data_IF_461127614452
#
_entry.id   IF_461127614452
#
_cell.length_a   1.000
_cell.length_b   1.000
_cell.length_c   1.000
_cell.angle_alpha   90.00
_cell.angle_beta   90.00
_cell.angle_gamma   90.00
#
_symmetry.space_group_name_H-M   'P 1'
#
loop_
_entity.id
_entity.type
_entity.pdbx_description
1 polymer ?
#
# COMPACT_ATOMS: atom_id res chain seq x y z
N UNK A 1 -11.36 -12.87 18.12
CA UNK A 1 -11.70 -12.19 16.76
C UNK A 1 -12.53 -12.37 16.08
N UNK A 2 -13.80 -11.48 16.03
CA UNK A 2 -14.88 -12.12 15.35
C UNK A 2 -15.41 -11.27 14.09
N UNK A 3 -14.40 -11.89 12.81
CA UNK A 3 -14.88 -10.85 11.59
C UNK A 3 -16.13 -10.52 11.37
N UNK A 4 -16.15 -9.48 10.62
CA UNK A 4 -17.91 -9.29 10.02
C UNK A 4 -17.53 -9.84 8.98
N UNK A 5 -18.71 -11.12 8.77
CA UNK A 5 -19.20 -11.78 7.50
C UNK A 5 -19.13 -11.56 6.41
N UNK A 6 -18.40 -10.37 5.89
CA UNK A 6 -17.97 -10.15 4.45
C UNK A 6 -16.79 -10.34 4.32
N UNK A 7 -15.82 -10.92 5.70
CA UNK A 7 -14.39 -10.50 5.52
C UNK A 7 -13.72 -12.05 5.86
N UNK A 8 -14.96 -12.58 6.12
CA UNK A 8 -14.37 -14.52 6.25
C UNK A 8 -14.24 -15.10 4.70
N UNK A 9 -13.47 -15.83 5.20
CA UNK A 9 -13.57 -16.90 4.07
C UNK A 9 -15.22 -17.23 3.43
N UNK A 10 -14.89 -17.64 2.41
CA UNK A 10 -16.21 -18.72 1.91
C UNK A 10 -15.43 -19.76 1.75
N UNK A 11 -16.76 -20.60 1.96
CA UNK A 11 -16.09 -22.37 2.06
C UNK A 11 -15.24 -22.51 0.56
N UNK A 12 -15.90 -21.82 -0.67
CA UNK A 12 -14.59 -21.59 -1.60
C UNK A 12 -13.40 -21.53 -2.04
N UNK A 13 -12.95 -20.23 -0.55
CA UNK A 13 -11.70 -19.84 -0.81
C UNK A 13 -10.87 -20.29 0.51
N UNK A 14 -11.07 -21.46 0.59
CA UNK A 14 -10.96 -22.68 1.87
C UNK A 14 -9.88 -23.81 0.52
N UNK A 15 -8.96 -23.38 -0.31
CA UNK A 15 -8.68 -24.33 -1.18
C UNK A 15 -6.86 -24.84 -0.51
N UNK A 16 -6.92 -25.80 -0.86
CA UNK A 16 -5.38 -26.09 -0.72
C UNK A 16 -4.99 -26.13 -2.24
N UNK A 17 -3.94 -25.39 -2.79
CA UNK A 17 -2.87 -25.65 -3.88
C UNK A 17 -2.67 -26.52 -3.19
N UNK A 18 -2.65 -27.24 -4.45
CA UNK A 18 -2.20 -28.57 -4.67
C UNK A 18 -0.40 -28.72 -5.31
N UNK A 19 -0.12 -28.82 -4.83
CA UNK A 19 1.72 -27.98 -4.49
C UNK A 19 2.70 -28.77 -5.65
N UNK A 20 1.88 -29.32 -6.72
CA UNK A 20 2.21 -30.73 -7.22
C UNK A 20 2.39 -30.58 -9.15
N UNK A 21 1.43 -30.09 -9.64
CA UNK A 21 1.11 -30.63 -10.66
C UNK A 21 2.62 -30.20 -11.95
N UNK A 22 3.23 -28.97 -11.21
CA UNK A 22 4.06 -27.99 -12.38
C UNK A 22 4.95 -27.68 -12.01
N UNK A 23 5.37 -27.77 -10.81
CA UNK A 23 7.00 -26.99 -9.98
C UNK A 23 6.30 -25.83 -9.59
N UNK A 24 5.25 -25.09 -9.57
CA UNK A 24 5.27 -24.02 -8.94
C UNK A 24 4.67 -23.69 -7.71
N UNK A 25 5.36 -22.42 -7.03
CA UNK A 25 4.51 -22.26 -5.91
C UNK A 25 4.01 -21.31 -6.19
N UNK A 26 2.52 -20.75 -5.88
CA UNK A 26 1.98 -19.33 -6.59
C UNK A 26 2.59 -18.02 -5.46
N UNK A 27 3.87 -18.29 -4.66
CA UNK A 27 4.55 -17.36 -3.85
C UNK A 27 5.53 -16.86 -4.21
N UNK A 28 5.83 -18.11 -5.94
CA UNK A 28 7.72 -17.42 -6.60
C UNK A 28 7.38 -16.80 -7.23
N UNK A 29 6.13 -15.36 -7.37
CA UNK A 29 5.97 -13.83 -7.05
C UNK A 29 5.32 -12.99 -6.80
N UNK A 30 5.66 -12.01 -5.79
CA UNK A 30 4.82 -10.95 -5.36
C UNK A 30 4.42 -9.62 -5.57
N UNK A 31 3.98 -9.28 -5.40
CA UNK A 31 3.89 -7.78 -6.01
C UNK A 31 4.87 -7.24 -4.77
N UNK A 32 5.79 -5.85 -6.09
CA UNK A 32 6.81 -5.27 -4.98
C UNK A 32 6.38 -3.87 -4.34
N UNK A 33 5.09 -4.28 -4.05
CA UNK A 33 4.57 -2.98 -3.52
C UNK A 33 3.75 -3.38 -1.94
N UNK A 34 3.03 -4.49 -2.07
CA UNK A 34 2.19 -5.10 -0.58
C UNK A 34 2.76 -6.64 -0.53
N UNK A 35 3.85 -6.58 -1.14
CA UNK A 35 3.88 -8.82 -0.72
C UNK A 35 3.24 -9.31 -1.36
N UNK A 36 1.99 -9.61 -1.09
CA UNK A 36 0.97 -10.35 -1.44
C UNK A 36 1.25 -11.03 -2.52
N UNK A 37 0.72 -12.60 -3.00
CA UNK A 37 1.23 -12.99 -3.85
C UNK A 37 0.50 -12.57 -5.31
N UNK A 38 0.97 -12.95 -6.38
CA UNK A 38 1.18 -12.40 -7.68
C UNK A 38 0.61 -13.71 -8.76
N UNK A 39 -0.88 -13.96 -8.90
CA UNK A 39 -1.38 -15.38 -10.02
C UNK A 39 -1.23 -14.39 -11.51
N UNK A 40 -0.10 -15.62 -12.37
CA UNK A 40 -0.14 -15.57 -12.97
C UNK A 40 -1.10 -16.46 -14.14
N UNK A 41 -1.05 -17.83 -13.33
CA UNK A 41 -1.44 -18.84 -14.05
C UNK A 41 -2.28 -19.53 -12.93
N UNK A 42 -3.47 -19.38 -12.85
CA UNK A 42 -3.97 -20.95 -13.30
C UNK A 42 -5.82 -20.51 -13.67
N UNK A 43 -6.20 -21.37 -14.93
CA UNK A 43 -7.76 -21.11 -15.59
C UNK A 43 -8.54 -21.64 -14.11
N UNK A 44 -8.18 -22.24 -12.97
CA UNK A 44 -9.07 -22.50 -11.67
C UNK A 44 -9.22 -21.24 -11.18
N UNK A 45 -7.95 -20.65 -11.10
CA UNK A 45 -8.57 -19.27 -9.90
C UNK A 45 -9.66 -18.23 -10.51
N UNK A 46 -9.20 -18.32 -12.29
CA UNK A 46 -10.38 -17.70 -13.24
C UNK A 46 -11.63 -18.27 -13.08
N UNK A 47 -11.97 -19.43 -13.06
CA UNK A 47 -12.89 -20.39 -13.47
C UNK A 47 -13.26 -20.30 -11.70
N UNK A 48 -12.92 -20.98 -10.57
CA UNK A 48 -13.38 -20.91 -9.57
C UNK A 48 -14.55 -19.86 -8.28
N UNK A 49 -14.00 -18.63 -8.83
CA UNK A 49 -14.78 -17.21 -8.85
C UNK A 49 -14.60 -16.75 -7.43
N UNK A 50 -13.14 -16.77 -7.03
CA UNK A 50 -12.46 -16.63 -5.94
C UNK A 50 -12.60 -15.10 -5.75
N UNK A 51 -13.82 -14.67 -5.35
CA UNK A 51 -13.84 -12.99 -5.15
C UNK A 51 -13.49 -12.41 -4.38
N UNK A 52 -12.38 -13.42 -3.30
CA UNK A 52 -11.47 -12.67 -2.60
C UNK A 52 -9.87 -12.37 -3.18
N UNK A 53 -9.75 -13.68 -3.82
CA UNK A 53 -8.28 -13.20 -4.59
C UNK A 53 -7.87 -12.44 -6.19
N UNK A 54 -9.26 -12.07 -6.71
CA UNK A 54 -9.39 -11.27 -8.06
C UNK A 54 -8.29 -10.29 -8.15
N UNK A 55 -8.36 -9.51 -6.79
CA UNK A 55 -7.10 -8.40 -6.64
C UNK A 55 -5.63 -9.09 -7.06
N UNK A 56 -5.45 -9.88 -6.75
CA UNK A 56 -4.20 -10.74 -6.54
C UNK A 56 -3.58 -11.14 -8.11
N UNK A 57 -4.36 -10.30 -9.14
CA UNK A 57 -3.62 -10.35 -10.61
C UNK A 57 -2.55 -9.39 -10.87
N UNK A 58 -1.80 -9.78 -11.30
CA UNK A 58 -0.63 -8.75 -11.61
C UNK A 58 -0.73 -8.19 -12.82
N UNK A 59 -0.02 -7.24 -12.94
CA UNK A 59 0.66 -6.39 -13.81
C UNK A 59 1.91 -6.15 -13.56
N UNK A 60 2.86 -6.27 -14.71
CA UNK A 60 4.54 -5.83 -14.76
C UNK A 60 4.72 -4.03 -14.83
N UNK A 61 5.61 -3.70 -14.33
CA UNK A 61 5.85 -2.73 -14.59
C UNK A 61 7.31 -2.13 -14.93
N UNK A 62 7.79 -1.38 -16.05
CA UNK A 62 8.81 -1.09 -15.86
C UNK A 62 9.32 0.48 -16.29
N UNK A 63 10.45 0.98 -15.78
CA UNK A 63 10.39 2.88 -16.00
C UNK A 63 11.39 2.07 -17.55
N UNK A 64 11.01 3.14 -18.36
CA UNK A 64 11.38 3.30 -20.06
C UNK A 64 12.85 4.18 -20.12
N UNK A 65 13.68 3.32 -20.82
CA UNK A 65 15.27 3.92 -20.92
C UNK A 65 15.73 3.86 -19.57
N UNK A 66 15.65 3.78 -18.36
CA UNK A 66 15.95 3.67 -17.00
C UNK A 66 17.78 2.88 -17.32
N UNK A 67 18.38 3.57 -16.86
CA UNK A 67 20.04 3.44 -16.70
C UNK A 67 20.51 3.81 -15.26
N UNK A 68 21.53 3.04 -14.97
CA UNK A 68 22.52 3.83 -13.74
C UNK A 68 23.37 4.77 -14.41
N UNK A 69 24.21 5.44 -13.45
CA UNK A 69 24.77 6.15 -13.88
C UNK A 69 26.09 6.00 -14.25
N UNK A 70 26.73 4.93 -13.73
CA UNK A 70 27.71 4.06 -13.70
C UNK A 70 27.43 3.02 -13.63
N UNK A 71 28.41 1.81 -14.06
CA UNK A 71 28.69 0.55 -14.44
C UNK A 71 28.46 -0.51 -12.89
N UNK A 72 29.20 0.42 -12.08
CA UNK A 72 29.67 -0.09 -10.31
C UNK A 72 29.08 1.08 -9.20
N UNK A 73 29.01 2.25 -9.44
CA UNK A 73 28.12 3.33 -8.87
C UNK A 73 26.66 3.32 -9.16
N UNK A 74 25.45 2.37 -8.58
CA UNK A 74 24.35 2.36 -9.28
C UNK A 74 23.74 3.37 -8.02
N UNK A 75 23.92 4.81 -8.40
CA UNK A 75 23.46 6.14 -7.71
C UNK A 75 22.06 5.95 -8.53
N UNK A 76 21.25 6.88 -8.14
CA UNK A 76 19.45 6.72 -8.64
C UNK A 76 19.65 7.81 -9.13
N UNK A 77 18.95 7.60 -10.47
CA UNK A 77 19.03 8.62 -11.17
C UNK A 77 18.06 10.68 -10.74
N UNK A 78 18.98 11.18 -10.07
CA UNK A 78 18.59 12.19 -9.78
C UNK A 78 17.19 13.08 -10.26
N UNK A 79 16.07 13.10 -9.78
CA UNK A 79 15.23 14.30 -10.26
C UNK A 79 14.59 13.81 -11.74
N UNK A 80 14.47 12.39 -11.98
CA UNK A 80 13.44 11.69 -13.47
C UNK A 80 12.28 11.45 -13.29
N UNK A 81 11.94 11.77 -14.43
CA UNK A 81 10.25 11.25 -14.67
C UNK A 81 10.23 10.61 -16.04
N UNK A 82 10.30 8.93 -15.45
CA UNK A 82 10.75 8.60 -17.13
C UNK A 82 9.16 7.55 -16.99
N UNK A 83 9.09 7.72 -18.22
CA UNK A 83 7.69 7.16 -18.73
C UNK A 83 8.07 5.29 -18.03
N UNK A 84 6.57 4.88 -17.32
CA UNK A 84 6.20 3.76 -16.70
C UNK A 84 5.58 2.83 -17.72
N UNK A 85 6.35 2.38 -18.37
CA UNK A 85 5.71 0.69 -19.25
C UNK A 85 5.00 -0.13 -18.49
N UNK A 86 3.61 -0.33 -18.08
CA UNK A 86 2.67 -1.43 -17.69
C UNK A 86 2.00 -2.43 -18.58
N UNK A 87 2.30 -3.32 -18.27
CA UNK A 87 1.90 -4.53 -18.99
C UNK A 87 0.93 -5.62 -18.60
N UNK A 88 -0.53 -5.81 -19.21
CA UNK A 88 -1.38 -6.43 -18.15
C UNK A 88 -0.76 -8.02 -18.47
N UNK A 89 -1.53 -9.01 -17.89
CA UNK A 89 -1.37 -10.05 -17.75
C UNK A 89 -1.06 -11.32 -18.77
N UNK A 90 -1.83 -11.41 -19.81
CA UNK A 90 -1.65 -11.98 -20.95
C UNK A 90 -0.36 -11.29 -21.86
N UNK A 91 0.26 -9.86 -21.29
CA UNK A 91 1.21 -9.36 -21.76
C UNK A 91 2.79 -9.96 -21.38
N UNK A 92 2.70 -10.67 -19.76
CA UNK A 92 3.68 -11.10 -19.48
C UNK A 92 4.04 -12.72 -19.01
N UNK A 93 5.32 -13.36 -18.46
CA UNK A 93 5.51 -14.39 -18.50
C UNK A 93 6.73 -14.64 -16.95
N UNK A 94 6.34 -15.42 -16.53
CA UNK A 94 7.26 -15.57 -15.09
C UNK A 94 7.85 -16.41 -15.55
N UNK A 95 9.77 -16.11 -15.06
CA UNK A 95 10.96 -16.55 -15.69
C UNK A 95 10.77 -17.99 -14.78
N UNK A 96 10.23 -18.01 -13.84
CA UNK A 96 10.35 -19.49 -13.30
C UNK A 96 9.70 -20.44 -13.72
N UNK A 97 8.40 -19.75 -14.34
CA UNK A 97 7.21 -21.09 -14.83
C UNK A 97 8.24 -21.05 -16.58
N UNK A 98 8.40 -20.32 -17.27
CA UNK A 98 8.90 -20.68 -18.94
C UNK A 98 10.32 -21.62 -18.35
N UNK A 99 10.91 -21.52 -17.47
CA UNK A 99 12.26 -22.52 -17.13
C UNK A 99 11.88 -23.86 -16.43
N UNK A 100 10.95 -23.99 -15.82
CA UNK A 100 10.43 -25.32 -15.33
C UNK A 100 9.91 -25.90 -16.06
N UNK A 101 9.12 -25.59 -16.78
CA UNK A 101 8.20 -26.47 -17.87
C UNK A 101 9.77 -26.93 -19.03
N UNK A 102 10.77 -26.12 -19.34
CA UNK A 102 11.81 -26.59 -20.43
C UNK A 102 12.65 -27.49 -19.49
N UNK A 103 12.77 -27.55 -18.70
CA UNK A 103 13.75 -27.95 -17.80
C UNK A 103 13.11 -29.88 -17.67
N UNK A 104 12.13 -29.64 -17.11
CA UNK A 104 11.30 -31.17 -17.39
C UNK A 104 11.20 -31.69 -18.52
N UNK A 105 11.32 -31.33 -19.65
CA UNK A 105 11.42 -31.42 -20.83
C UNK A 105 12.80 -31.78 -21.42
N UNK A 106 14.01 -31.50 -20.96
CA UNK A 106 15.24 -31.99 -21.30
C UNK A 106 14.90 -30.96 -22.52
N UNK A 107 15.11 -29.70 -23.17
CA UNK A 107 14.67 -29.04 -24.45
C UNK A 107 15.84 -28.35 -24.30
N UNK A 108 17.28 -28.31 -24.88
CA UNK A 108 17.69 -27.16 -25.28
C UNK A 108 17.44 -25.65 -25.37
N UNK A 109 18.26 -24.62 -24.74
CA UNK A 109 17.71 -23.46 -24.88
C UNK A 109 17.65 -22.92 -26.50
N UNK A 110 16.47 -22.54 -26.99
CA UNK A 110 16.09 -21.36 -27.80
C UNK A 110 15.68 -20.14 -27.23
N UNK A 111 16.91 -19.54 -27.32
CA UNK A 111 16.08 -17.90 -26.95
C UNK A 111 14.78 -17.66 -28.52
N UNK A 112 14.15 -17.97 -28.11
CA UNK A 112 12.81 -17.26 -29.61
C UNK A 112 12.49 -16.77 -29.18
N UNK A 113 12.22 -15.02 -30.39
CA UNK A 113 11.69 -14.17 -30.00
C UNK A 113 10.15 -14.92 -29.46
N UNK A 114 10.24 -13.99 -28.00
CA UNK A 114 9.14 -14.75 -27.34
C UNK A 114 7.93 -12.94 -27.48
N UNK A 115 6.75 -13.34 -27.39
CA UNK A 115 5.72 -11.91 -27.90
C UNK A 115 5.53 -11.82 -26.33
N UNK A 116 5.73 -12.25 -25.11
CA UNK A 116 5.99 -11.68 -23.72
C UNK A 116 6.97 -11.11 -23.29
N UNK A 117 6.82 -10.88 -22.28
CA UNK A 117 7.48 -10.60 -21.62
C UNK A 117 8.23 -10.58 -20.33
N UNK A 118 9.17 -11.27 -19.67
CA UNK A 118 9.78 -11.83 -18.92
C UNK A 118 9.66 -11.22 -17.34
N UNK A 119 9.09 -11.31 -16.58
CA UNK A 119 9.17 -11.17 -14.95
C UNK A 119 9.85 -11.25 -14.11
N UNK A 120 10.39 -10.48 -13.13
CA UNK A 120 11.32 -10.69 -12.38
C UNK A 120 12.93 -11.62 -12.70
N UNK A 121 13.23 -11.32 -14.32
CA UNK A 121 14.12 -11.70 -14.66
C UNK A 121 15.28 -11.59 -14.30
N UNK A 122 16.40 -11.97 -12.71
CA UNK A 122 17.39 -11.07 -12.27
C UNK A 122 18.61 -11.15 -13.46
N UNK A 123 18.69 -11.89 -14.87
CA UNK A 123 19.62 -11.84 -15.65
C UNK A 123 19.57 -10.06 -16.85
N UNK A 124 18.07 -9.52 -16.61
CA UNK A 124 18.17 -8.36 -17.31
C UNK A 124 18.43 -7.55 -16.06
N UNK A 125 19.00 -6.45 -16.71
CA UNK A 125 19.77 -5.29 -15.89
C UNK A 125 18.85 -4.45 -14.93
N UNK A 126 17.22 -4.23 -15.78
CA UNK A 126 16.29 -3.47 -15.14
C UNK A 126 14.99 -4.54 -15.64
N UNK A 127 14.88 -5.16 -14.81
CA UNK A 127 13.59 -6.70 -14.78
C UNK A 127 12.72 -5.78 -14.48
N UNK A 128 11.44 -6.46 -15.63
CA UNK A 128 9.94 -5.95 -15.05
C UNK A 128 9.44 -6.40 -13.80
N UNK A 129 8.87 -5.20 -12.95
CA UNK A 129 8.17 -5.87 -11.57
C UNK A 129 7.40 -6.60 -11.81
N UNK A 130 6.34 -7.30 -10.75
CA UNK A 130 4.76 -6.83 -10.46
C UNK A 130 4.02 -6.63 -9.62
N UNK A 131 3.68 -5.79 -9.54
CA UNK A 131 2.41 -5.12 -9.22
C UNK A 131 0.93 -5.15 -8.77
N UNK A 132 0.34 -5.18 -8.09
CA UNK A 132 -0.89 -5.39 -8.25
C UNK A 132 -2.23 -4.25 -9.11
N UNK A 133 -2.73 -4.12 -9.65
CA UNK A 133 -3.85 -2.84 -10.03
C UNK A 133 -4.09 -2.68 -9.37
N UNK A 134 -4.21 -2.76 -8.15
CA UNK A 134 -5.04 -1.64 -7.20
C UNK A 134 -3.65 -0.75 -6.33
N UNK A 135 -2.53 -1.69 -6.07
CA UNK A 135 -1.46 -1.09 -5.41
C UNK A 135 -1.03 0.20 -6.41
N UNK A 136 -1.10 -0.51 -7.75
CA UNK A 136 -0.38 0.73 -8.76
C UNK A 136 -1.27 2.20 -8.56
N UNK A 137 -2.18 2.16 -8.73
CA UNK A 137 -3.28 2.64 -8.65
C UNK A 137 -3.16 3.50 -6.91
N UNK A 138 -2.87 3.34 -6.20
CA UNK A 138 -2.82 3.83 -4.72
C UNK A 138 -1.04 3.76 -5.21
N UNK A 139 0.02 3.99 -5.80
CA UNK A 139 1.35 4.55 -6.03
C UNK A 139 0.61 6.07 -6.84
N UNK A 140 0.17 5.68 -7.76
CA UNK A 140 -0.50 6.66 -8.89
C UNK A 140 -0.78 7.85 -8.07
N UNK A 141 -1.86 7.87 -7.07
CA UNK A 141 -2.39 8.81 -5.94
C UNK A 141 -1.72 9.19 -5.22
N UNK A 142 -0.55 8.59 -5.07
CA UNK A 142 -0.16 9.39 -3.67
C UNK A 142 1.49 10.20 -4.75
N UNK A 143 1.87 9.84 -5.76
CA UNK A 143 2.47 10.72 -6.60
C UNK A 143 1.63 12.18 -7.06
N UNK A 144 0.69 11.98 -7.39
CA UNK A 144 -0.16 13.16 -7.60
C UNK A 144 -0.68 13.95 -6.51
N UNK A 145 -0.53 13.64 -5.21
CA UNK A 145 -0.92 14.04 -3.85
C UNK A 145 0.40 14.93 -3.49
N UNK A 146 1.67 13.65 -3.85
CA UNK A 146 3.05 14.47 -3.43
C UNK A 146 3.48 15.68 -4.53
N UNK A 147 2.96 15.72 -5.76
CA UNK A 147 3.37 17.05 -6.76
C UNK A 147 2.32 18.01 -6.49
N UNK A 148 1.14 17.91 -5.56
CA UNK A 148 0.32 18.75 -5.53
C UNK A 148 1.01 19.50 -4.47
N UNK A 149 1.22 18.72 -3.22
CA UNK A 149 2.24 19.43 -2.26
C UNK A 149 3.37 19.64 -2.57
N UNK A 150 4.28 19.78 -3.48
CA UNK A 150 5.10 20.39 -4.06
C UNK A 150 4.72 21.63 -4.69
N UNK A 151 3.82 21.24 -5.57
CA UNK A 151 3.60 22.56 -6.31
C UNK A 151 2.93 23.74 -5.54
N UNK A 152 2.59 23.32 -4.30
CA UNK A 152 2.11 24.17 -3.35
C UNK A 152 3.09 24.84 -2.32
N UNK A 153 4.27 24.35 -3.10
CA UNK A 153 5.56 24.67 -1.93
C UNK A 153 5.85 23.63 -0.95
N UNK A 154 5.20 22.67 -0.16
CA UNK A 154 5.55 22.05 1.03
C UNK A 154 6.49 20.85 0.87
N UNK A 155 6.91 20.42 1.38
CA UNK A 155 8.62 19.51 1.60
C UNK A 155 8.16 18.42 1.29
N UNK A 156 8.38 17.44 0.64
CA UNK A 156 8.11 15.85 0.15
C UNK A 156 8.78 14.76 1.02
N UNK A 157 10.34 15.55 1.58
CA UNK A 157 11.39 14.87 1.82
C UNK A 157 12.05 14.53 0.26
N UNK A 158 13.77 14.73 1.15
CA UNK A 158 14.82 14.25 -0.48
C UNK A 158 14.87 13.38 -1.10
N UNK A 159 14.80 12.15 -0.22
CA UNK A 159 14.61 10.53 -0.44
C UNK A 159 13.72 10.12 -0.91
N UNK A 160 12.21 11.03 -1.13
CA UNK A 160 10.73 10.22 -1.56
C UNK A 160 10.74 10.06 -2.49
N UNK A 161 10.30 8.77 -3.29
CA UNK A 161 10.07 9.12 -5.05
C UNK A 161 8.73 10.00 -5.05
N UNK A 162 8.91 10.63 -5.96
CA UNK A 162 8.24 12.09 -6.56
C UNK A 162 7.62 11.73 -8.14
N UNK A 163 8.02 10.51 -8.61
CA UNK A 163 7.50 9.99 -9.85
C UNK A 163 7.23 8.16 -10.08
N UNK A 164 6.07 8.06 -10.85
CA UNK A 164 6.27 6.61 -10.74
C UNK A 164 7.31 6.12 -11.08
N UNK A 165 8.44 6.42 -12.33
CA UNK A 165 9.77 5.95 -12.41
C UNK A 165 10.96 5.68 -11.08
N UNK A 166 10.71 6.89 -10.34
CA UNK A 166 11.78 6.65 -9.45
C UNK A 166 11.09 5.68 -8.08
N UNK A 167 9.21 5.44 -7.90
CA UNK A 167 9.11 4.14 -7.32
C UNK A 167 9.80 2.74 -7.72
N UNK A 168 9.50 2.85 -9.31
CA UNK A 168 9.97 1.73 -9.95
C UNK A 168 11.24 1.21 -9.72
N UNK A 169 12.72 2.29 -9.49
CA UNK A 169 14.00 2.25 -8.73
C UNK A 169 13.60 1.87 -7.60
N UNK A 170 12.89 2.54 -6.81
CA UNK A 170 12.87 1.76 -5.23
C UNK A 170 12.16 0.01 -5.36
N UNK A 171 11.75 -0.30 -6.30
CA UNK A 171 11.15 -1.51 -6.29
C UNK A 171 11.99 -3.00 -7.27
N UNK A 172 12.87 -2.06 -8.00
CA UNK A 172 13.36 -2.87 -8.60
C UNK A 172 14.78 -3.04 -7.78
N UNK A 173 15.77 -2.33 -7.16
CA UNK A 173 16.27 -2.57 -6.10
C UNK A 173 16.09 -3.81 -5.09
N UNK A 174 15.09 -3.46 -4.85
CA UNK A 174 14.35 -4.40 -3.61
C UNK A 174 14.41 -5.80 -4.28
N UNK A 175 14.58 -6.26 -5.46
CA UNK A 175 14.93 -7.45 -5.81
C UNK A 175 16.45 -7.84 -6.49
N UNK A 176 17.24 -6.75 -7.14
CA UNK A 176 18.38 -7.00 -8.12
C UNK A 176 19.23 -6.81 -6.39
N UNK A 177 19.16 -6.07 -5.81
CA UNK A 177 20.17 -5.74 -4.98
C UNK A 177 21.04 -6.60 -3.87
N UNK A 178 20.58 -8.19 -3.33
CA UNK A 178 20.75 -8.68 -2.76
C UNK A 178 21.49 -10.22 -3.01
N UNK A 179 21.80 -9.75 -4.37
CA UNK A 179 22.32 -11.34 -5.23
C UNK A 179 23.68 -11.95 -4.74
N UNK A 180 24.73 -11.42 -4.05
CA UNK A 180 25.92 -11.39 -3.70
C UNK A 180 25.79 -12.15 -1.96
N UNK A 181 25.53 -13.65 -2.13
CA UNK A 181 25.91 -14.91 -1.09
C UNK A 181 24.48 -14.90 -1.02
N UNK A 182 23.78 -15.29 -0.86
CA UNK A 182 22.50 -15.80 -0.71
C UNK A 182 22.12 -17.34 -1.21
N UNK A 183 21.73 -18.49 -0.44
CA UNK A 183 21.67 -19.79 -0.67
C UNK A 183 20.41 -19.87 -1.48
N UNK A 184 20.42 -20.65 -3.13
CA UNK A 184 19.71 -21.11 -4.14
C UNK A 184 18.19 -21.57 -3.21
N UNK A 185 17.23 -21.08 -3.74
CA UNK A 185 16.30 -21.85 -3.22
C UNK A 185 16.13 -23.29 -3.43
N UNK A 186 15.32 -24.43 -2.22
CA UNK A 186 15.84 -25.36 -2.04
C UNK A 186 15.55 -26.73 -3.35
N UNK A 187 15.28 -26.08 -4.57
CA UNK A 187 15.40 -27.36 -5.56
C UNK A 187 16.26 -26.44 -6.59
N UNK A 188 17.76 -25.65 -6.47
CA UNK A 188 18.22 -25.67 -7.84
C UNK A 188 17.70 -23.89 -8.43
N UNK A 189 16.30 -23.33 -7.77
CA UNK A 189 16.00 -22.98 -8.00
C UNK A 189 16.90 -21.14 -7.77
N UNK A 190 17.19 -20.60 -8.72
CA UNK A 190 18.58 -19.28 -8.53
C UNK A 190 18.52 -18.58 -7.26
N UNK A 191 17.44 -17.80 -7.01
CA UNK A 191 17.94 -16.50 -5.67
C UNK A 191 16.05 -15.94 -5.22
N UNK A 192 16.16 -15.29 -4.17
CA UNK A 192 14.92 -15.38 -3.20
C UNK A 192 13.73 -15.00 -3.65
N UNK A 193 12.97 -16.09 -3.00
CA UNK A 193 12.00 -16.06 -3.73
C UNK A 193 10.79 -14.68 -3.40
N UNK A 194 11.17 -13.89 -2.98
CA UNK A 194 10.59 -12.66 -2.45
C UNK A 194 11.76 -11.25 -2.66
N UNK A 195 10.32 -10.44 -2.17
CA UNK A 195 11.13 -8.82 -2.20
C UNK A 195 12.06 -8.35 -0.80
N UNK A 196 13.13 -7.71 -1.05
CA UNK A 196 13.85 -7.07 0.47
C UNK A 196 12.51 -6.87 1.04
N UNK A 197 12.33 -7.21 2.45
CA UNK A 197 11.53 -6.55 3.74
C UNK A 197 12.42 -5.51 4.67
N UNK A 198 12.56 -4.49 3.82
CA UNK A 198 13.25 -3.52 5.07
C UNK A 198 11.93 -2.86 6.11
N UNK A 199 10.92 -3.12 5.66
CA UNK A 199 9.61 -2.29 6.25
C UNK A 199 8.65 -3.37 6.83
N UNK A 200 9.03 -4.67 7.42
CA UNK A 200 8.46 -5.56 7.18
C UNK A 200 6.95 -5.78 7.12
N UNK A 201 7.05 -5.44 5.11
CA UNK A 201 6.03 -5.38 4.48
C UNK A 201 4.92 -7.09 4.62
N UNK A 202 5.52 -8.30 5.06
CA UNK A 202 4.80 -9.21 4.98
C UNK A 202 4.45 -9.57 6.11
N UNK A 203 3.27 -10.39 7.01
CA UNK A 203 3.18 -10.77 8.01
C UNK A 203 3.77 -10.52 9.63
N UNK A 204 3.77 -10.01 9.96
CA UNK A 204 4.39 -8.97 11.03
C UNK A 204 5.24 -10.23 11.83
N UNK A 205 4.60 -10.82 11.98
CA UNK A 205 4.79 -12.21 12.85
C UNK A 205 5.60 -13.38 12.22
N UNK A 206 6.19 -13.46 11.18
CA UNK A 206 6.29 -14.70 10.53
C UNK A 206 7.98 -14.28 9.91
N UNK A 207 9.17 -15.40 10.45
CA UNK A 207 10.31 -15.00 9.72
C UNK A 207 10.04 -15.85 8.41
N UNK A 208 10.35 -14.94 7.37
CA UNK A 208 9.88 -15.60 6.14
C UNK A 208 10.93 -16.07 5.25
N UNK A 209 11.68 -16.26 6.00
CA UNK A 209 13.81 -15.96 5.59
C UNK A 209 13.95 -17.83 5.51
N UNK A 210 13.40 -18.51 5.54
CA UNK A 210 13.48 -20.12 5.26
C UNK A 210 12.92 -20.73 4.31
N UNK A 211 11.66 -20.70 4.68
CA UNK A 211 10.21 -21.44 3.72
C UNK A 211 8.93 -21.15 4.03
N UNK A 212 8.59 -20.24 3.50
CA UNK A 212 7.02 -19.88 3.90
C UNK A 212 5.86 -19.83 2.61
N UNK A 213 5.27 -20.72 2.55
CA UNK A 213 4.24 -20.64 2.21
C UNK A 213 3.18 -19.32 2.56
N UNK A 214 2.61 -19.24 1.35
CA UNK A 214 1.04 -17.91 1.76
C UNK A 214 0.08 -18.81 2.68
N UNK A 215 0.04 -18.04 3.95
CA UNK A 215 -0.94 -19.08 4.25
C UNK A 215 -2.18 -18.87 4.37
N UNK A 216 -2.64 -19.59 2.83
CA UNK A 216 -3.95 -19.05 2.39
C UNK A 216 -5.09 -19.43 3.03
N UNK A 217 -6.68 -18.80 2.96
CA UNK A 217 -7.29 -18.95 4.20
C UNK A 217 -7.01 -18.86 5.64
N UNK A 218 -5.32 -19.33 6.01
CA UNK A 218 -5.30 -18.63 7.65
C UNK A 218 -6.05 -17.70 8.54
N UNK A 219 -6.34 -17.39 9.63
CA UNK A 219 -5.95 -15.90 9.71
C UNK A 219 -5.50 -14.68 9.71
N UNK A 220 -4.31 -15.20 10.40
CA UNK A 220 -2.99 -14.48 9.99
C UNK A 220 -2.97 -13.79 8.63
N UNK A 221 -3.39 -14.23 7.46
CA UNK A 221 -3.54 -13.93 5.84
C UNK A 221 -4.75 -13.02 5.52
N UNK A 222 -5.76 -12.83 6.56
CA UNK A 222 -7.02 -12.52 6.24
C UNK A 222 -6.97 -11.10 5.87
N UNK A 223 -6.47 -10.09 6.86
CA UNK A 223 -5.77 -8.73 6.03
C UNK A 223 -5.46 -8.48 4.86
N UNK A 224 -4.48 -9.70 4.45
CA UNK A 224 -3.78 -9.32 3.18
C UNK A 224 -4.00 -9.91 2.35
N UNK A 225 -5.50 -10.64 2.17
CA UNK A 225 -6.25 -11.58 1.12
C UNK A 225 -7.16 -10.52 0.56
N UNK A 226 -7.40 -9.35 2.12
CA UNK A 226 -8.61 -8.61 1.13
C UNK A 226 -8.77 -7.23 0.25
N UNK A 227 -8.99 -6.99 -0.81
CA UNK A 227 -8.60 -5.95 -1.88
C UNK A 227 -8.44 -5.01 -1.00
N UNK A 228 -7.40 -4.06 -1.09
CA UNK A 228 -7.78 -2.32 -0.21
C UNK A 228 -8.69 -1.48 -1.24
N UNK A 229 -9.08 -1.75 -2.06
CA UNK A 229 -9.34 -1.03 -2.83
C UNK A 229 -10.82 -1.96 -4.21
N UNK A 230 -12.29 -1.33 -4.27
CA UNK A 230 -12.92 -0.42 -3.23
C UNK A 230 -13.31 -0.92 -2.09
N UNK A 231 -13.63 0.22 -0.85
CA UNK A 231 -14.45 -0.12 0.46
C UNK A 231 -15.56 0.05 0.60
N UNK A 232 -16.41 -0.92 0.30
CA UNK A 232 -17.82 -0.15 0.73
C UNK A 232 -18.24 0.11 1.47
N UNK A 233 -19.01 1.40 1.79
CA UNK A 233 -19.51 2.24 2.84
C UNK A 233 -18.43 2.81 3.80
N UNK A 234 -17.08 3.05 3.31
CA UNK A 234 -16.11 3.42 3.89
C UNK A 234 -16.85 4.70 4.52
N UNK A 235 -16.91 5.48 4.00
CA UNK A 235 -17.59 6.89 4.30
C UNK A 235 -18.43 6.73 5.99
N UNK A 236 -19.21 5.89 5.75
CA UNK A 236 -20.14 5.40 6.90
C UNK A 236 -19.34 4.61 8.16
N UNK A 237 -18.18 3.62 7.38
CA UNK A 237 -17.18 3.28 8.51
C UNK A 237 -16.55 4.14 9.33
N UNK A 238 -16.00 5.32 8.25
CA UNK A 238 -14.92 6.12 9.19
C UNK A 238 -15.85 7.39 10.07
N UNK A 239 -16.79 7.81 9.73
CA UNK A 239 -17.98 8.31 10.58
C UNK A 239 -18.54 7.28 11.97
N UNK A 240 -18.34 6.41 11.89
CA UNK A 240 -18.91 5.63 12.84
C UNK A 240 -17.78 5.83 14.01
N UNK A 241 -16.61 6.05 13.32
CA UNK A 241 -15.43 6.57 14.84
C UNK A 241 -15.33 7.68 14.81
N UNK A 242 -16.41 8.46 14.37
CA UNK A 242 -16.44 9.93 15.06
C UNK A 242 -16.94 9.97 16.70
N UNK A 243 -16.75 11.11 16.92
CA UNK A 243 -16.74 11.10 18.68
C UNK A 243 -17.51 12.75 18.52
N UNK A 244 -18.54 12.74 19.69
CA UNK A 244 -18.99 14.40 20.23
C UNK A 244 -17.73 14.97 20.93
N UNK A 245 -17.65 16.44 20.45
CA UNK A 245 -17.07 17.21 20.81
C UNK A 245 -17.15 17.38 22.62
N UNK A 246 -16.08 16.71 23.33
CA UNK A 246 -16.21 17.29 25.00
C UNK A 246 -16.80 18.47 25.64
N UNK A 247 -17.92 18.57 26.65
CA UNK A 247 -18.79 19.67 26.75
C UNK A 247 -17.73 21.58 27.50
N UNK A 248 -16.48 20.45 27.43
CA UNK A 248 -15.39 21.92 27.80
C UNK A 248 -15.01 22.83 26.72
N UNK A 249 -15.19 22.31 25.48
CA UNK A 249 -14.91 22.39 24.12
C UNK A 249 -16.00 23.17 23.47
N UNK A 250 -16.97 22.89 24.02
CA UNK A 250 -18.02 23.64 23.17
C UNK A 250 -18.04 25.23 23.71
N UNK A 251 -18.05 25.98 22.06
CA UNK A 251 -17.88 27.67 22.50
C UNK A 251 -16.81 27.99 22.89
N UNK A 252 -15.44 27.22 22.37
CA UNK A 252 -14.32 27.89 22.45
C UNK A 252 -13.83 28.65 20.87
N UNK A 253 -14.72 29.44 20.22
CA UNK A 253 -14.77 29.97 19.11
C UNK A 253 -14.44 30.82 18.84
N UNK A 254 -13.32 31.59 19.77
CA UNK A 254 -12.48 32.94 19.93
C UNK A 254 -10.97 32.78 18.93
N UNK A 255 -10.55 31.83 18.37
CA UNK A 255 -9.42 31.01 17.63
C UNK A 255 -9.82 30.94 16.20
N UNK A 256 -11.31 30.47 15.61
CA UNK A 256 -11.87 30.10 14.78
C UNK A 256 -12.30 31.47 13.80
N UNK A 257 -12.66 32.05 14.34
CA UNK A 257 -13.32 33.83 14.03
C UNK A 257 -11.90 34.34 13.43
N UNK A 258 -10.62 34.10 14.24
CA UNK A 258 -9.95 34.86 13.57
C UNK A 258 -9.02 34.13 12.36
N UNK A 259 -8.92 32.59 12.59
CA UNK A 259 -8.74 32.18 11.10
C UNK A 259 -9.15 32.39 9.88
N UNK A 260 -10.60 32.30 10.03
CA UNK A 260 -11.48 32.38 9.08
C UNK A 260 -11.09 33.99 8.16
N UNK A 261 -10.37 34.95 9.24
CA UNK A 261 -10.41 36.42 8.65
C UNK A 261 -8.90 36.68 7.73
N UNK A 262 -8.10 35.52 8.20
CA UNK A 262 -7.23 35.75 7.97
C UNK A 262 -7.06 35.54 6.47
N UNK A 263 -6.77 36.46 5.60
CA UNK A 263 -6.17 36.04 3.71
C UNK A 263 -5.92 34.73 3.34
N UNK A 264 -6.11 34.32 2.60
CA UNK A 264 -5.93 33.27 1.54
C UNK A 264 -5.04 32.60 1.83
N UNK A 265 -4.09 33.28 1.33
CA UNK A 265 -2.35 33.21 1.42
C UNK A 265 -2.02 32.59 3.16
N UNK A 266 -2.05 33.10 4.04
CA UNK A 266 -1.73 32.87 5.29
C UNK A 266 -2.58 31.59 5.52
N UNK A 267 -3.69 31.41 5.53
CA UNK A 267 -4.78 30.01 5.59
C UNK A 267 -4.27 29.04 5.19
N UNK A 268 -3.49 29.10 3.74
CA UNK A 268 -3.16 28.72 2.79
C UNK A 268 -1.64 28.25 3.46
N UNK A 269 -0.42 28.97 4.26
CA UNK A 269 0.41 28.73 4.80
C UNK A 269 0.08 27.69 5.83
N UNK A 270 -0.75 28.12 6.76
CA UNK A 270 -0.98 27.18 7.96
C UNK A 270 -1.47 25.79 7.53
N UNK A 271 -2.46 25.70 6.91
CA UNK A 271 -2.89 24.92 5.70
C UNK A 271 -1.36 23.20 5.31
N UNK A 272 -0.52 24.17 4.70
CA UNK A 272 0.86 23.70 4.28
C UNK A 272 1.64 23.31 5.70
N UNK A 273 1.80 24.15 6.61
CA UNK A 273 2.62 23.81 7.86
C UNK A 273 1.77 22.09 8.58
N UNK A 274 0.31 21.74 8.40
CA UNK A 274 0.40 20.49 8.80
C UNK A 274 1.27 19.38 7.85
N UNK A 275 1.42 19.73 6.83
CA UNK A 275 2.10 18.43 6.02
C UNK A 275 3.92 17.97 6.09
N UNK A 276 4.31 17.10 6.45
CA UNK A 276 3.35 15.76 6.79
C UNK A 276 2.34 15.76 7.74
N UNK A 277 1.34 15.38 7.45
CA UNK A 277 0.27 14.93 8.67
C UNK A 277 0.56 13.27 9.30
N UNK A 278 1.73 12.87 9.87
CA UNK A 278 1.76 11.59 9.86
C UNK A 278 2.18 11.16 11.25
N UNK A 279 1.67 10.34 11.97
CA UNK A 279 1.63 10.26 13.20
C UNK A 279 2.01 11.09 14.05
N UNK A 280 0.85 12.56 13.93
CA UNK A 280 1.03 13.87 15.16
C UNK A 280 0.86 13.44 16.74
N UNK A 281 1.14 14.29 17.32
CA UNK A 281 0.47 13.59 18.87
C UNK A 281 -0.93 14.03 18.77
N UNK A 282 -1.61 13.17 19.81
CA UNK A 282 -3.24 12.20 19.49
C UNK A 282 -3.82 13.66 20.54
N UNK A 283 -3.31 14.00 21.13
CA UNK A 283 -3.74 15.63 22.40
C UNK A 283 -4.42 16.42 21.24
N UNK A 284 -5.16 16.70 21.37
CA UNK A 284 -6.33 17.51 20.39
C UNK A 284 -5.98 19.09 20.79
N UNK A 285 -4.90 20.05 19.78
CA UNK A 285 -4.53 21.35 20.03
C UNK A 285 -5.73 22.39 20.01
N UNK A 286 -7.12 22.22 19.53
CA UNK A 286 -7.92 23.08 19.20
C UNK A 286 -7.73 23.95 18.55
N UNK A 287 -6.25 24.23 18.13
CA UNK A 287 -6.33 25.51 17.55
C UNK A 287 -6.98 26.01 16.15
N UNK A 288 -7.66 24.55 15.49
CA UNK A 288 -8.31 25.19 13.89
C UNK A 288 -9.72 24.63 14.54
N UNK A 289 -10.51 25.31 13.86
CA UNK A 289 -12.23 24.88 13.84
C UNK A 289 -12.25 23.53 13.17
N UNK A 290 -13.36 22.70 13.89
CA UNK A 290 -13.34 21.31 13.71
C UNK A 290 -14.02 20.85 12.22
N UNK A 291 -14.79 22.30 11.73
CA UNK A 291 -14.79 22.14 10.44
C UNK A 291 -13.80 21.95 9.20
N UNK A 292 -13.00 22.66 9.35
CA UNK A 292 -11.65 22.61 9.00
C UNK A 292 -10.88 21.32 8.89
N UNK A 293 -10.84 20.27 9.59
CA UNK A 293 -10.88 19.53 10.09
C UNK A 293 -11.50 18.53 9.00
N UNK A 294 -12.52 18.20 9.33
CA UNK A 294 -13.56 17.85 8.08
C UNK A 294 -13.17 18.05 6.96
N UNK A 295 -13.20 19.77 6.52
CA UNK A 295 -13.14 19.93 4.98
C UNK A 295 -11.80 19.20 4.64
N UNK A 296 -10.65 19.49 5.22
CA UNK A 296 -9.09 18.71 5.19
C UNK A 296 -9.17 17.48 4.82
N UNK A 297 -10.01 16.62 5.20
CA UNK A 297 -10.30 15.47 5.54
C UNK A 297 -11.08 14.75 4.02
N UNK A 298 -12.00 15.53 3.62
CA UNK A 298 -12.97 15.25 2.57
C UNK A 298 -12.77 15.61 1.47
N UNK A 299 -11.76 17.03 1.44
CA UNK A 299 -11.01 17.26 0.24
C UNK A 299 -9.86 16.54 -0.22
N UNK A 300 -9.56 15.32 0.54
CA UNK A 300 -8.03 14.80 0.14
C UNK A 300 -7.06 15.28 0.52
N UNK A 301 -7.01 16.46 1.42
CA UNK A 301 -5.94 17.42 1.99
C UNK A 301 -4.91 16.96 2.68
N UNK A 302 -5.30 16.06 3.72
CA UNK A 302 -4.39 15.95 5.00
C UNK A 302 -4.07 14.18 5.03
N UNK A 303 -5.28 13.70 4.51
CA UNK A 303 -5.31 11.72 4.93
C UNK A 303 -5.64 11.30 3.43
N UNK A 304 -4.70 11.47 2.14
CA UNK A 304 -4.71 11.09 0.97
C UNK A 304 -5.25 9.50 0.79
N UNK A 305 -5.04 8.81 2.15
CA UNK A 305 -4.94 7.30 1.80
C UNK A 305 -6.78 6.92 1.59
N UNK A 306 -7.23 7.78 2.24
CA UNK A 306 -8.95 8.16 2.17
C UNK A 306 -9.66 8.97 0.85
N UNK A 307 -8.97 8.75 0.02
CA UNK A 307 -9.55 9.19 -1.26
C UNK A 307 -10.70 9.23 -1.99
N UNK A 308 -11.39 8.39 -1.52
CA UNK A 308 -12.64 8.28 -2.22
C UNK A 308 -13.97 8.58 -0.58
N UNK A 309 -13.62 9.11 0.23
CA UNK A 309 -14.52 9.43 0.96
C UNK A 309 -15.97 10.44 0.35
N UNK A 310 -17.59 9.87 0.64
CA UNK A 310 -18.09 10.82 0.10
C UNK A 310 -18.59 11.92 1.05
N UNK A 311 -18.28 12.81 0.04
CA UNK A 311 -19.01 14.71 1.48
C UNK A 311 -20.58 14.18 1.01
N UNK A 312 -21.21 13.54 0.21
CA UNK A 312 -22.88 13.44 0.26
C UNK A 312 -23.25 12.82 1.81
N UNK A 313 -22.37 11.78 2.09
CA UNK A 313 -22.72 11.20 3.50
C UNK A 313 -22.82 11.71 4.75
N UNK A 314 -22.55 13.18 4.38
CA UNK A 314 -22.59 14.12 5.81
C UNK A 314 -23.69 14.62 5.87
N UNK A 315 -24.52 14.75 5.23
CA UNK A 315 -26.24 14.86 5.10
C UNK A 315 -27.00 14.01 6.06
N UNK A 316 -26.28 12.70 6.26
CA UNK A 316 -26.97 11.59 7.06
C UNK A 316 -26.66 11.82 8.84
N UNK A 317 -27.60 11.44 8.94
CA UNK A 317 -27.78 11.67 10.66
C UNK A 317 -27.03 9.87 11.27
N UNK A 318 -26.04 10.35 12.64
CA UNK A 318 -25.85 9.60 12.95
C UNK A 318 -26.93 7.97 13.47
N UNK A 319 -26.63 6.99 13.32
CA UNK A 319 -27.44 5.88 13.10
C UNK A 319 -27.96 5.43 14.87
N UNK A 320 -27.48 5.98 15.82
CA UNK A 320 -27.50 5.91 17.59
C UNK A 320 -28.45 7.21 17.73
N UNK A 321 -29.48 6.89 17.96
CA UNK A 321 -30.19 7.62 19.54
C UNK A 321 -31.91 7.48 18.68
N UNK A 322 -32.83 6.93 19.54
CA UNK A 322 -34.28 7.33 19.70
C UNK A 322 -34.59 8.88 19.82
N UNK A 323 -33.79 9.28 19.85
CA UNK A 323 -33.97 10.88 20.53
C UNK A 323 -33.88 11.94 18.92
N UNK A 324 -35.47 12.40 18.95
CA UNK A 324 -36.04 13.60 18.08
C UNK A 324 -35.31 14.31 17.52
N UNK A 325 -33.74 14.56 17.90
CA UNK A 325 -32.49 16.08 17.64
C UNK A 325 -31.53 15.57 17.00
N UNK A 326 -30.98 14.43 16.86
CA UNK A 326 -29.64 13.98 16.28
C UNK A 326 -29.20 14.86 15.43
N UNK A 327 -28.08 15.67 15.65
CA UNK A 327 -27.43 16.05 14.71
C UNK A 327 -26.67 15.27 13.40
N UNK A 328 -26.74 15.99 12.37
CA UNK A 328 -26.15 15.41 11.09
C UNK A 328 -24.58 15.57 11.58
N UNK A 329 -24.00 14.91 10.62
CA UNK A 329 -22.65 15.09 10.80
C UNK A 329 -21.17 16.28 9.85
N UNK A 330 -22.51 17.25 9.76
CA UNK A 330 -22.63 18.83 9.03
C UNK A 330 -22.53 19.62 10.44
N UNK A 331 -23.21 19.36 11.65
CA UNK A 331 -23.76 20.29 12.71
C UNK A 331 -22.35 20.62 13.17
N UNK A 332 -22.31 22.19 13.22
CA UNK A 332 -20.72 22.81 13.60
C UNK A 332 -21.07 22.56 15.31
N UNK A 333 -19.70 22.44 15.68
CA UNK A 333 -19.29 22.21 17.20
C UNK A 333 -20.20 21.04 17.57
N UNK A 334 -20.90 20.22 17.30
CA UNK A 334 -21.11 18.82 17.53
C UNK A 334 -19.69 18.04 17.55
N UNK A 335 -19.33 17.69 16.77
CA UNK A 335 -18.42 16.58 16.51
C UNK A 335 -16.79 17.18 16.43
N UNK A 336 -15.96 16.06 17.03
CA UNK A 336 -14.46 15.85 17.14
C UNK A 336 -13.70 15.65 16.11
N UNK A 337 -13.49 16.06 15.06
CA UNK A 337 -13.33 15.77 13.84
C UNK A 337 -11.55 16.04 14.09
N UNK A 338 -11.00 16.54 14.90
CA UNK A 338 -9.50 17.03 14.88
C UNK A 338 -8.83 15.55 15.53
N UNK A 339 -10.03 14.94 16.32
CA UNK A 339 -9.88 13.99 16.89
C UNK A 339 -9.85 12.69 16.17
N UNK A 340 -10.58 12.76 15.09
CA UNK A 340 -11.10 11.41 14.35
C UNK A 340 -9.59 11.43 13.82
N UNK A 341 -9.53 12.97 12.96
CA UNK A 341 -8.12 13.13 11.95
C UNK A 341 -7.04 12.46 12.70
N UNK A 342 -6.54 13.14 13.83
CA UNK A 342 -5.14 12.58 14.42
C UNK A 342 -4.97 11.10 14.31
N UNK A 343 -6.31 10.25 14.99
CA UNK A 343 -6.53 8.74 15.11
C UNK A 343 -6.01 8.33 13.81
N UNK A 344 -6.84 8.96 12.47
CA UNK A 344 -6.94 8.11 11.24
C UNK A 344 -5.13 8.11 11.10
N UNK A 345 -4.80 9.90 11.36
CA UNK A 345 -2.60 9.96 10.79
C UNK A 345 -2.28 8.82 11.61
N UNK A 346 -2.67 8.25 12.48
CA UNK A 346 -1.66 7.32 13.19
C UNK A 346 -1.16 6.20 12.61
N UNK A 347 -0.04 5.81 12.64
CA UNK A 347 0.79 4.75 11.94
C UNK A 347 0.59 3.05 12.15
N UNK A 348 0.04 3.22 13.27
CA UNK A 348 -0.34 1.89 14.13
C UNK A 348 -1.55 2.15 14.83
N UNK A 349 -2.42 2.59 14.23
CA UNK A 349 -4.15 3.06 14.76
C UNK A 349 -4.88 1.29 14.47
N UNK A 350 -4.48 0.12 13.82
CA UNK A 350 -5.21 -0.62 13.63
C UNK A 350 -4.42 -2.17 14.62
N UNK A 351 -3.26 -1.72 15.17
CA UNK A 351 -2.72 -2.47 16.09
C UNK A 351 -4.05 -3.08 17.23
N UNK A 352 -3.45 -3.93 18.24
CA UNK A 352 -4.34 -4.32 18.99
C UNK A 352 -3.85 -3.13 20.46
N UNK A 353 -5.04 -3.18 20.87
CA UNK A 353 -5.37 -2.33 22.11
C UNK A 353 -5.54 -0.37 21.89
N UNK A 354 -5.46 -0.09 19.67
CA UNK A 354 -5.91 0.91 19.31
C UNK A 354 -7.15 1.17 19.12
N UNK A 355 -7.61 2.87 19.01
CA UNK A 355 -9.09 2.85 19.04
C UNK A 355 -9.33 2.37 17.79
N UNK A 356 -9.01 2.01 16.41
CA UNK A 356 -9.41 0.98 15.05
C UNK A 356 -8.95 -0.36 15.27
N UNK A 357 -8.73 -1.01 16.33
CA UNK A 357 -8.27 -2.83 15.69
C UNK A 357 -9.17 -3.22 15.76
N UNK A 358 -10.58 -2.78 15.24
CA UNK A 358 -11.51 -3.69 14.96
C UNK A 358 -12.04 -3.26 13.77
N UNK A 359 -11.61 -2.39 13.15
CA UNK A 359 -11.98 -2.06 11.59
C UNK A 359 -11.73 -2.73 10.64
N UNK A 360 -12.54 -2.79 9.40
CA UNK A 360 -12.57 -3.56 8.14
C UNK A 360 -11.19 -4.30 8.11
N UNK A 361 -11.21 -5.25 7.65
CA UNK A 361 -9.84 -5.53 7.19
C UNK A 361 -9.17 -5.01 5.74
N UNK A 362 -10.51 -4.69 5.56
CA UNK A 362 -9.96 -4.08 4.33
C UNK A 362 -9.12 -2.56 3.71
N UNK A 363 -10.22 -1.73 5.13
CA UNK A 363 -9.44 -0.51 5.75
C UNK A 363 -7.91 -1.29 6.16
N UNK A 364 -7.65 -1.83 6.91
CA UNK A 364 -6.65 -2.08 7.35
C UNK A 364 -5.28 -2.37 6.48
N UNK A 365 -5.60 -3.45 5.37
CA UNK A 365 -4.98 -3.50 3.90
C UNK A 365 -4.04 -2.45 3.51
N UNK A 366 -5.74 -1.64 3.14
CA UNK A 366 -5.53 0.34 2.16
C UNK A 366 -4.86 0.64 2.87
N UNK A 367 -4.91 0.79 4.57
CA UNK A 367 -3.40 1.74 5.33
C UNK A 367 -2.15 1.32 5.20
N UNK A 368 -2.25 -0.84 5.60
CA UNK A 368 -0.91 -0.95 5.49
C UNK A 368 -0.31 -0.93 4.15
N UNK A 369 -1.01 -1.18 2.55
CA UNK A 369 -0.27 -0.66 1.44
C UNK A 369 0.17 0.61 1.33
N UNK A 370 -0.44 1.48 1.40
CA UNK A 370 -0.27 3.17 1.48
C UNK A 370 1.01 3.37 2.45
N UNK A 371 1.20 2.57 3.55
CA UNK A 371 2.08 3.15 4.33
C UNK A 371 3.27 2.59 4.41
N UNK A 372 3.42 1.46 3.01
CA UNK A 372 4.45 0.89 2.68
C UNK A 372 4.93 1.62 1.30
N UNK A 373 4.51 2.45 0.53
CA UNK A 373 4.34 3.52 -0.22
C UNK A 373 4.59 4.75 0.00
N UNK A 374 4.20 5.22 1.51
CA UNK A 374 4.75 6.06 2.16
C UNK A 374 6.56 6.79 2.97
N UNK A 375 6.81 5.35 2.91
CA UNK A 375 7.97 4.16 3.66
C UNK A 375 9.05 3.72 2.57
N UNK A 376 8.92 3.96 1.33
CA UNK A 376 9.11 4.02 0.58
C UNK A 376 10.12 5.31 0.05
N UNK A 377 11.49 4.40 0.24
CA UNK A 377 12.71 5.95 0.16
C UNK A 377 13.96 5.11 -0.54
N UNK A 378 14.54 5.68 -1.63
CA UNK A 378 15.94 5.13 -1.96
C UNK A 378 16.72 5.01 -1.12
N UNK A 379 17.25 3.61 -1.37
CA UNK A 379 17.89 2.94 -0.94
C UNK A 379 17.49 2.38 0.35
N UNK A 380 16.23 2.49 0.45
CA UNK A 380 15.74 1.48 2.06
C UNK A 380 16.37 0.48 2.49
N UNK A 381 16.48 -0.32 1.43
CA UNK A 381 17.17 -1.12 1.79
C UNK A 381 18.67 -1.80 2.36
N UNK A 382 19.34 -0.12 2.38
CA UNK A 382 20.87 -0.88 2.55
C UNK A 382 20.65 -1.42 4.45
N UNK A 383 19.94 -0.66 5.17
CA UNK A 383 20.06 -0.53 6.68
C UNK A 383 19.65 -2.32 6.59
N UNK A 384 18.90 -2.67 6.06
CA UNK A 384 18.33 -4.09 5.83
C UNK A 384 19.63 -4.93 5.57
N UNK A 385 20.19 -5.03 4.42
CA UNK A 385 21.61 -5.21 3.80
C UNK A 385 22.56 -5.36 4.44
N UNK A 386 23.08 -4.39 5.37
CA UNK A 386 23.89 -4.52 6.74
C UNK A 386 23.21 -5.37 7.63
N UNK A 387 22.07 -5.21 8.17
CA UNK A 387 21.58 -6.17 9.22
C UNK A 387 21.56 -7.68 9.22
N UNK A 388 21.32 -7.97 7.68
CA UNK A 388 20.69 -9.52 7.80
C UNK A 388 22.11 -10.13 6.57
N UNK A 389 22.31 -9.04 5.91
CA UNK A 389 23.70 -9.97 4.45
C UNK A 389 25.15 -9.23 5.53
N UNK A 390 25.63 -8.57 5.56
CA UNK A 390 26.62 -7.67 5.66
C UNK A 390 27.24 -8.17 7.26
N UNK A 391 26.29 -8.35 8.26
CA UNK A 391 26.73 -8.69 9.87
C UNK A 391 27.17 -9.88 9.91
N UNK A 392 26.58 -10.83 8.93
CA UNK A 392 26.67 -12.37 8.90
C UNK A 392 27.98 -13.04 8.51
N UNK A 393 29.08 -11.93 8.15
CA UNK A 393 30.16 -12.92 8.39
C UNK A 393 30.79 -12.80 9.49
#
# INVERSE_FOLDING_TARGET
MVFHPSERPSEGDLFEFERRERGYDAEDICCVICGAPSFVVVEDVRNRTLERYKWFVPLAIRAENYHYEKDWDIASLADHDLPLEVLGIDEIEIYGVHYGERLSRLEPRRYGEHSSKLVHDLYTEYPYVTVHSECLDMMRRLVEHRQVLLNAGASVGPKRPMTLSQFYEVFEQRLTRVLDGYPYGLKGAPYPRRVVEPHWYYFRDTNLFHNVAWAFGEQKAYEYEMAPSPIPELTQEILSYLQPLPPSSQGQSGLSLKLEALPTELQDMIYKSLHPFINPEQTCTRSLPPRLWRDLLFNRQILPWLWDLDISALQSCPVASDSVDVPTFEAEGVWDWERLVRTLAQVRVFEPGQPLEHAPLRLRNRRRVWRLLEEAEDEDIEEWLDAHVYKRK
#
